data_IF_932180232979
#
_entry.id   IF_932180232979
#
_cell.length_a   1.000
_cell.length_b   1.000
_cell.length_c   1.000
_cell.angle_alpha   90.00
_cell.angle_beta   90.00
_cell.angle_gamma   90.00
#
_symmetry.space_group_name_H-M   'P 1'
#
loop_
_entity.id
_entity.type
_entity.pdbx_description
1 polymer ?
#
# COMPACT_ATOMS: atom_id res chain seq x y z
N UNK A 1 10.24 2.21 9.84
CA UNK A 1 8.67 2.53 9.20
C UNK A 1 7.77 1.72 9.37
N UNK A 2 6.48 1.94 8.95
CA UNK A 2 5.31 0.72 8.96
C UNK A 2 4.54 1.05 7.37
N UNK A 3 4.24 0.56 6.57
CA UNK A 3 3.86 0.90 5.24
C UNK A 3 2.55 1.34 5.43
N UNK A 4 1.68 0.35 6.10
CA UNK A 4 0.18 0.89 6.21
C UNK A 4 0.11 1.97 7.00
N UNK A 5 0.93 2.50 7.82
CA UNK A 5 0.69 3.76 8.34
C UNK A 5 1.20 4.66 8.21
N UNK A 6 2.58 4.61 7.41
CA UNK A 6 3.59 5.59 6.59
C UNK A 6 1.82 5.99 5.84
N UNK A 7 0.93 5.22 4.95
CA UNK A 7 -0.13 5.24 4.15
C UNK A 7 -0.89 6.31 4.59
N UNK A 8 -1.54 5.68 5.91
CA UNK A 8 -2.76 6.75 6.26
C UNK A 8 -2.28 7.88 6.89
N UNK A 9 -0.99 7.91 7.98
CA UNK A 9 -0.34 9.63 8.02
C UNK A 9 -0.19 10.52 6.92
N UNK A 10 0.67 10.22 5.63
CA UNK A 10 0.19 11.02 4.87
C UNK A 10 -1.34 11.16 3.96
N UNK A 11 -2.39 10.94 4.31
CA UNK A 11 -3.40 10.50 3.88
C UNK A 11 -4.43 11.66 4.88
N UNK A 12 -3.84 11.43 6.08
CA UNK A 12 -4.44 12.19 7.06
C UNK A 12 -3.48 13.69 6.64
N UNK A 13 -1.90 14.06 6.66
CA UNK A 13 -1.84 14.89 6.40
C UNK A 13 -2.21 15.79 5.21
N UNK A 14 -2.44 15.63 4.32
CA UNK A 14 -3.15 16.58 2.59
C UNK A 14 -4.47 16.78 3.29
N UNK A 15 -5.16 16.56 4.39
CA UNK A 15 -6.51 16.53 4.60
C UNK A 15 -6.11 18.04 5.88
N UNK A 16 -5.16 18.12 6.15
CA UNK A 16 -4.73 19.25 7.33
C UNK A 16 -4.90 20.59 6.42
N UNK A 17 -5.20 21.53 7.40
CA UNK A 17 -5.35 23.00 6.99
C UNK A 17 -3.84 23.35 6.58
N UNK A 18 -2.89 24.04 5.27
CA UNK A 18 -1.69 24.43 5.27
C UNK A 18 -0.29 24.99 6.37
N UNK A 19 -1.09 25.47 7.19
CA UNK A 19 -0.34 26.24 8.41
C UNK A 19 -0.37 25.21 9.43
N UNK A 20 -1.29 24.58 9.99
CA UNK A 20 -0.83 23.07 10.68
C UNK A 20 0.09 21.56 9.53
N UNK A 21 -0.11 21.89 8.64
CA UNK A 21 0.71 20.47 7.63
C UNK A 21 2.08 21.37 8.12
N UNK A 22 2.46 22.58 7.69
CA UNK A 22 4.06 23.30 7.88
C UNK A 22 4.44 23.08 9.22
N UNK A 23 3.46 23.10 10.38
CA UNK A 23 3.84 22.94 11.73
C UNK A 23 3.56 21.51 12.08
N UNK A 24 3.36 20.64 11.68
CA UNK A 24 3.50 19.85 11.68
C UNK A 24 5.56 18.63 11.51
N UNK A 25 5.95 18.86 12.56
CA UNK A 25 7.49 18.66 13.02
C UNK A 25 7.45 17.18 12.26
N UNK A 26 6.21 16.22 11.68
CA UNK A 26 7.51 14.65 11.21
C UNK A 26 7.35 15.23 9.47
N UNK A 27 8.68 15.96 9.15
CA UNK A 27 8.98 15.48 7.62
C UNK A 27 9.46 14.44 8.07
N UNK A 28 8.72 13.02 8.44
CA UNK A 28 9.10 11.85 8.02
C UNK A 28 8.64 11.24 6.83
N UNK A 29 9.57 11.09 5.55
CA UNK A 29 9.21 11.22 4.44
C UNK A 29 8.51 9.73 4.41
N UNK A 30 7.54 9.74 4.65
CA UNK A 30 6.24 8.59 4.41
C UNK A 30 5.79 7.71 2.95
N UNK A 31 6.92 8.61 2.30
CA UNK A 31 6.73 8.21 0.81
C UNK A 31 7.79 7.43 0.47
N UNK A 32 8.97 7.48 1.19
CA UNK A 32 9.62 6.09 0.73
C UNK A 32 9.38 5.38 0.07
N UNK A 33 10.23 4.63 0.10
CA UNK A 33 10.23 3.00 -0.53
C UNK A 33 9.23 2.04 0.78
N UNK A 34 8.78 0.99 0.68
CA UNK A 34 8.25 0.44 1.55
C UNK A 34 9.20 -1.00 2.24
N UNK A 35 9.15 -0.31 3.74
CA UNK A 35 10.08 -1.12 4.53
C UNK A 35 10.56 -2.89 4.03
N UNK A 36 11.90 -2.87 4.29
CA UNK A 36 12.80 -4.16 3.70
C UNK A 36 11.92 -5.44 4.05
N UNK A 37 11.26 -5.19 5.36
CA UNK A 37 10.67 -6.40 6.12
C UNK A 37 9.03 -6.54 5.45
N UNK A 38 9.15 -6.17 4.82
CA UNK A 38 7.68 -5.69 3.92
C UNK A 38 7.82 -6.91 2.76
N UNK A 39 9.19 -6.56 2.08
CA UNK A 39 9.36 -7.15 1.30
C UNK A 39 9.31 -8.90 1.45
N UNK A 40 10.49 -9.26 2.61
CA UNK A 40 11.01 -10.36 2.59
C UNK A 40 9.93 -11.09 3.71
N UNK A 41 8.72 -11.01 4.27
CA UNK A 41 7.51 -11.48 4.48
C UNK A 41 6.61 -11.91 3.74
N UNK A 42 6.51 -10.69 2.86
CA UNK A 42 5.39 -11.06 1.55
C UNK A 42 6.05 -12.42 0.94
N UNK A 43 7.41 -12.24 0.49
CA UNK A 43 7.83 -13.48 0.07
C UNK A 43 7.60 -14.78 0.86
N UNK A 44 7.91 -14.75 1.81
CA UNK A 44 8.18 -15.90 2.98
C UNK A 44 7.12 -16.74 3.62
N UNK A 45 5.98 -15.92 4.10
CA UNK A 45 4.43 -15.55 4.55
C UNK A 45 2.92 -15.77 3.67
N UNK A 46 2.60 -16.53 3.66
CA UNK A 46 1.31 -16.92 2.89
C UNK A 46 0.45 -15.96 3.38
N UNK A 47 0.38 -15.53 4.90
CA UNK A 47 -0.52 -15.13 5.56
C UNK A 47 -0.12 -13.51 5.27
N UNK A 48 0.84 -13.03 5.51
CA UNK A 48 1.75 -11.53 4.90
C UNK A 48 1.01 -11.00 3.72
N UNK A 49 1.33 -12.14 2.46
CA UNK A 49 1.03 -12.20 1.01
C UNK A 49 -0.45 -11.83 0.78
N UNK A 50 -1.32 -12.58 1.64
CA UNK A 50 -2.81 -12.03 1.66
C UNK A 50 -3.29 -11.11 2.24
N UNK A 51 -2.36 -10.35 3.13
CA UNK A 51 -2.83 -9.48 3.97
C UNK A 51 -2.01 -8.30 2.94
N UNK A 52 -1.06 -7.83 2.45
CA UNK A 52 -0.44 -7.10 1.56
C UNK A 52 -1.19 -7.41 0.12
N UNK A 53 -2.18 -8.04 -0.66
CA UNK A 53 -2.90 -8.61 -1.69
C UNK A 53 -3.69 -7.55 -1.08
N UNK A 54 -4.66 -7.80 0.12
CA UNK A 54 -5.93 -7.35 0.54
C UNK A 54 -5.80 -5.44 0.73
N UNK A 55 -4.52 -5.07 1.01
CA UNK A 55 -4.16 -4.05 1.53
C UNK A 55 -4.22 -3.72 0.23
N UNK A 56 -3.83 -4.02 -1.02
CA UNK A 56 -3.55 -3.66 -2.23
C UNK A 56 -5.11 -3.15 -2.67
N UNK A 57 -6.09 -3.84 -2.81
CA UNK A 57 -7.16 -3.49 -3.23
C UNK A 57 -7.88 -2.32 -2.02
N UNK A 58 -7.46 -2.34 -0.63
CA UNK A 58 -7.93 -1.29 0.05
C UNK A 58 -7.42 0.13 -0.63
N UNK A 59 -6.02 0.51 -1.08
CA UNK A 59 -5.30 1.18 -1.16
C UNK A 59 -6.10 1.57 -2.76
N UNK A 60 -6.30 1.35 -3.60
CA UNK A 60 -7.17 1.24 -5.08
C UNK A 60 -8.18 1.62 -4.65
N UNK A 61 -9.40 1.27 -4.04
CA UNK A 61 -10.20 1.59 -3.54
C UNK A 61 -10.80 3.18 -3.20
N UNK A 62 -9.20 3.71 -1.98
CA UNK A 62 -9.45 4.67 -1.56
C UNK A 62 -8.34 5.77 -2.14
N UNK A 63 -8.03 5.40 -3.54
CA UNK A 63 -7.44 6.38 -4.92
C UNK A 63 -6.47 6.66 -4.28
N UNK A 64 -5.59 5.82 -3.64
CA UNK A 64 -4.45 6.28 -2.84
C UNK A 64 -3.04 6.24 -4.17
N UNK A 65 -2.74 6.70 -4.54
CA UNK A 65 -1.93 6.22 -6.08
C UNK A 65 -0.55 5.99 -5.48
N UNK A 66 -0.24 6.57 -4.51
CA UNK A 66 1.03 6.71 -3.60
C UNK A 66 1.17 5.14 -3.23
N UNK A 67 0.10 5.38 -2.03
CA UNK A 67 0.13 3.22 -1.62
C UNK A 67 0.04 2.79 -2.59
N UNK A 68 -0.49 2.64 -3.34
CA UNK A 68 -0.66 1.49 -4.68
C UNK A 68 0.76 1.12 -5.07
N UNK A 69 1.66 2.75 -5.48
CA UNK A 69 2.56 2.26 -6.21
C UNK A 69 3.72 1.90 -5.56
N UNK A 70 3.43 1.53 -4.40
CA UNK A 70 4.71 1.31 -3.36
C UNK A 70 4.57 -0.25 -3.00
N UNK A 71 3.11 -0.83 -2.65
CA UNK A 71 2.52 -2.18 -2.39
C UNK A 71 2.91 -2.94 -3.96
N UNK A 72 2.51 -1.97 -5.02
CA UNK A 72 3.03 -3.20 -6.16
C UNK A 72 3.82 -3.87 -6.29
N UNK A 73 5.12 -3.56 -6.02
CA UNK A 73 6.45 -3.63 -6.41
C UNK A 73 6.38 -4.86 -5.52
N UNK A 74 6.02 -4.99 -4.04
CA UNK A 74 6.18 -5.56 -3.47
C UNK A 74 5.33 -7.17 -4.06
N UNK A 75 4.09 -6.80 -4.45
CA UNK A 75 3.17 -8.18 -5.03
C UNK A 75 3.46 -8.24 -5.88
N UNK A 76 4.59 -8.30 -6.84
CA UNK A 76 5.12 -8.62 -7.99
C UNK A 76 5.93 -10.18 -7.30
N UNK A 77 6.42 -9.98 -6.23
CA UNK A 77 7.33 -11.27 -5.11
C UNK A 77 6.44 -12.11 -4.08
N UNK A 78 4.73 -12.48 -4.48
CA UNK A 78 4.14 -12.32 -3.54
C UNK A 78 4.52 -14.29 -3.18
N UNK A 79 4.47 -14.85 -2.25
CA UNK A 79 4.81 -16.18 -2.08
C UNK A 79 3.64 -17.61 -2.85
N UNK A 80 4.51 -17.99 -3.42
CA UNK A 80 3.81 -19.06 -4.53
C UNK A 80 3.26 -18.32 -5.67
N UNK A 81 3.64 -17.12 -6.08
CA UNK A 81 3.33 -15.73 -6.99
C UNK A 81 1.93 -16.04 -7.08
N UNK A 82 0.66 -16.47 -5.79
CA UNK A 82 -0.42 -15.83 -5.90
C UNK A 82 -1.55 -14.57 -6.52
N UNK A 83 -0.18 -13.37 -6.00
CA UNK A 83 -0.77 -11.98 -6.63
C UNK A 83 -1.07 -12.29 -8.17
N UNK A 84 -1.17 -13.42 -8.63
CA UNK A 84 -1.47 -13.45 -10.16
C UNK A 84 -2.36 -14.64 -10.50
N UNK A 85 -3.40 -15.18 -9.61
CA UNK A 85 -4.31 -15.77 -9.39
C UNK A 85 -5.27 -14.93 -9.79
N UNK A 86 -6.13 -15.85 -10.56
CA UNK A 86 -7.45 -15.19 -10.87
C UNK A 86 -8.33 -14.04 -9.99
N UNK A 87 -9.00 -14.66 -9.42
CA UNK A 87 -9.60 -14.26 -7.80
C UNK A 87 -8.94 -12.56 -7.44
N UNK A 88 -7.87 -12.35 -6.99
CA UNK A 88 -7.48 -11.51 -6.78
C UNK A 88 -7.43 -10.53 -8.39
N UNK A 89 -6.58 -10.90 -9.46
CA UNK A 89 -6.69 -10.40 -10.68
C UNK A 89 -7.96 -9.79 -10.89
N UNK A 90 -8.76 -10.27 -10.84
CA UNK A 90 -10.36 -10.00 -11.01
C UNK A 90 -10.81 -8.77 -10.04
N UNK A 91 -10.48 -9.21 -8.95
CA UNK A 91 -10.82 -8.40 -7.66
C UNK A 91 -10.31 -6.67 -8.56
N UNK A 92 -9.23 -6.89 -8.41
CA UNK A 92 -8.04 -5.80 -8.52
C UNK A 92 -8.73 -4.95 -9.92
N UNK A 93 -8.39 -5.58 -10.73
CA UNK A 93 -9.23 -4.67 -12.21
C UNK A 93 -10.42 -4.14 -11.98
N UNK A 94 -11.43 -4.68 -11.35
CA UNK A 94 -13.05 -4.94 -11.10
C UNK A 94 -12.58 -3.38 -9.98
N UNK A 95 -12.11 -3.32 -9.10
CA UNK A 95 -11.93 -1.83 -8.48
C UNK A 95 -11.43 -0.83 -9.60
N UNK A 96 -10.55 -1.13 -10.21
CA UNK A 96 -10.22 -0.10 -11.21
C UNK A 96 -11.34 0.51 -12.41
N UNK A 97 -12.22 -0.73 -12.37
CA UNK A 97 -13.13 -0.64 -13.21
C UNK A 97 -14.47 0.40 -13.30
N UNK A 98 -14.71 0.71 -11.66
CA UNK A 98 -15.91 1.21 -10.98
C UNK A 98 -15.97 2.84 -11.01
N UNK A 99 -15.00 3.04 -11.62
CA UNK A 99 -14.88 4.16 -11.63
C UNK A 99 -15.62 5.61 -12.47
#
# INVERSE_FOLDING_TARGET
MSLMVDDQVRALNSKLPPDERESAITIIEHSGPPPDACQAFVQESSVTSILAMYYTLHSARSKDRVGLMRILGTLANCHNDRAFEDPFLHSLVCTFHID
#
